data_IF_610845492322
#
_entry.id   IF_610845492322
#
_cell.length_a   1.000
_cell.length_b   1.000
_cell.length_c   1.000
_cell.angle_alpha   90.00
_cell.angle_beta   90.00
_cell.angle_gamma   90.00
#
_symmetry.space_group_name_H-M   'P 1'
#
loop_
_entity.id
_entity.type
_entity.pdbx_description
1 polymer ?
#
# COMPACT_ATOMS: atom_id res chain seq x y z
N UNK A 1 -40.60 -16.54 22.80
CA UNK A 1 -40.90 -14.92 22.02
C UNK A 1 -39.23 -14.10 22.46
N UNK A 2 -38.75 -13.88 24.08
CA UNK A 2 -37.80 -12.97 24.49
C UNK A 2 -36.83 -13.56 23.78
N UNK A 3 -36.59 -15.03 23.56
CA UNK A 3 -35.20 -15.47 23.29
C UNK A 3 -34.46 -15.36 21.94
N UNK A 4 -36.11 -15.77 20.68
CA UNK A 4 -35.89 -15.44 19.10
C UNK A 4 -35.36 -13.59 19.14
N UNK A 5 -35.98 -12.89 19.39
CA UNK A 5 -35.96 -11.54 19.30
C UNK A 5 -34.66 -11.10 19.75
N UNK A 6 -33.85 -11.55 21.04
CA UNK A 6 -32.25 -11.37 21.10
C UNK A 6 -31.40 -11.85 20.83
N UNK A 7 -31.76 -13.12 20.02
CA UNK A 7 -31.02 -14.04 19.07
C UNK A 7 -31.14 -13.09 17.44
N UNK A 8 -32.31 -12.69 17.19
CA UNK A 8 -32.17 -11.84 16.07
C UNK A 8 -31.35 -10.86 16.02
N UNK A 9 -31.74 -9.95 17.15
CA UNK A 9 -31.00 -8.57 17.46
C UNK A 9 -29.17 -8.68 17.21
N UNK A 10 -28.83 -9.77 18.36
CA UNK A 10 -27.45 -10.47 18.40
C UNK A 10 -27.43 -10.90 16.98
N UNK A 11 -27.59 -11.20 15.86
CA UNK A 11 -27.31 -12.02 14.98
C UNK A 11 -27.46 -11.03 13.76
N UNK A 12 -28.03 -10.15 13.96
CA UNK A 12 -27.72 -8.56 13.15
C UNK A 12 -26.63 -7.84 13.11
N UNK A 13 -26.60 -7.86 14.83
CA UNK A 13 -25.45 -7.05 14.74
C UNK A 13 -23.93 -7.47 14.09
N UNK A 14 -24.09 -9.20 15.26
CA UNK A 14 -22.98 -9.71 14.43
C UNK A 14 -22.79 -9.77 12.56
N UNK A 15 -23.78 -10.03 11.76
CA UNK A 15 -23.60 -9.98 10.48
C UNK A 15 -23.45 -8.23 9.87
N UNK A 16 -24.05 -7.35 10.22
CA UNK A 16 -23.54 -6.39 10.32
C UNK A 16 -22.02 -5.81 10.88
N UNK A 17 -21.70 -5.93 11.52
CA UNK A 17 -20.17 -6.62 12.09
C UNK A 17 -18.90 -6.99 11.18
N UNK A 18 -19.64 -7.84 10.55
CA UNK A 18 -18.97 -9.01 9.46
C UNK A 18 -18.61 -8.31 8.08
N UNK A 19 -19.55 -7.96 7.69
CA UNK A 19 -20.22 -7.13 7.11
C UNK A 19 -19.50 -6.23 6.32
N UNK A 20 -19.47 -5.21 7.63
CA UNK A 20 -18.84 -3.82 7.22
C UNK A 20 -17.18 -4.20 7.48
N UNK A 21 -16.88 -5.01 8.34
CA UNK A 21 -15.43 -5.38 8.68
C UNK A 21 -14.42 -5.86 7.60
N UNK A 22 -15.43 -6.67 6.55
CA UNK A 22 -14.71 -7.01 5.12
C UNK A 22 -14.70 -5.86 3.98
N UNK A 23 -15.77 -4.94 4.26
CA UNK A 23 -15.79 -3.30 3.25
C UNK A 23 -15.10 -2.60 3.92
N UNK A 24 -14.44 -2.41 4.91
CA UNK A 24 -13.90 -1.34 5.82
C UNK A 24 -12.23 -2.53 5.63
N UNK A 25 -11.88 -3.49 5.16
CA UNK A 25 -10.94 -4.19 5.11
C UNK A 25 -10.38 -3.89 3.59
N UNK A 26 -10.81 -3.79 3.01
CA UNK A 26 -10.77 -3.35 1.23
C UNK A 26 -10.72 -2.36 1.18
N UNK A 27 -10.90 -1.11 1.97
CA UNK A 27 -10.95 0.31 2.07
C UNK A 27 -9.58 1.33 3.07
N UNK A 28 -8.99 0.09 3.78
CA UNK A 28 -8.18 0.21 4.84
C UNK A 28 -6.93 0.70 4.22
N UNK A 29 -6.25 1.87 4.78
CA UNK A 29 -5.03 2.28 4.35
C UNK A 29 -4.26 1.25 5.03
N UNK A 30 -3.03 0.42 4.49
CA UNK A 30 -1.97 -0.50 4.65
C UNK A 30 -0.67 0.40 5.42
N UNK A 31 -0.69 1.42 4.88
CA UNK A 31 0.71 2.36 5.99
C UNK A 31 -0.21 3.29 7.00
N UNK A 32 -1.32 3.27 6.78
CA UNK A 32 -1.66 3.75 8.37
C UNK A 32 -1.62 2.60 9.63
N UNK A 33 -1.99 1.50 9.26
CA UNK A 33 -1.61 0.23 10.00
C UNK A 33 -0.68 0.26 10.45
N UNK A 34 0.44 0.20 9.36
CA UNK A 34 1.78 -0.27 9.37
C UNK A 34 2.47 0.88 10.87
N UNK A 35 2.19 2.02 10.02
CA UNK A 35 2.46 3.44 11.60
C UNK A 35 1.82 3.19 12.82
N UNK A 36 0.55 2.87 13.19
CA UNK A 36 -0.03 2.17 14.11
C UNK A 36 0.95 1.03 15.10
N UNK A 37 1.46 0.46 14.19
CA UNK A 37 2.01 -1.06 14.62
C UNK A 37 3.46 -0.38 15.08
N UNK A 38 4.32 0.51 14.07
CA UNK A 38 5.41 1.22 14.62
C UNK A 38 5.22 1.73 15.72
N UNK A 39 4.31 2.59 16.17
CA UNK A 39 3.83 3.06 16.82
C UNK A 39 3.73 2.24 18.27
N UNK A 40 3.64 1.24 18.04
CA UNK A 40 3.26 0.28 19.47
C UNK A 40 2.24 -0.44 19.91
N UNK A 41 1.35 0.22 18.80
CA UNK A 41 -0.18 -0.25 18.56
C UNK A 41 -0.89 -1.81 18.92
N UNK A 42 -1.24 -2.58 19.28
CA UNK A 42 -1.57 -3.99 19.32
C UNK A 42 -2.10 -4.18 18.27
N UNK A 43 -3.23 -3.45 18.53
CA UNK A 43 -4.45 -3.23 16.80
C UNK A 43 -3.89 -2.95 15.91
N UNK A 44 -3.12 -2.01 15.56
CA UNK A 44 -2.74 -1.69 14.71
C UNK A 44 -1.61 -2.97 14.04
N UNK A 45 -1.17 -3.45 14.91
CA UNK A 45 -0.42 -4.67 14.42
C UNK A 45 -1.26 -6.22 14.35
N UNK A 46 -2.08 -6.24 14.97
CA UNK A 46 -3.33 -7.48 14.44
C UNK A 46 -3.63 -7.37 13.21
N UNK A 47 -4.41 -5.91 12.40
CA UNK A 47 -5.05 -5.51 11.68
C UNK A 47 -4.04 -5.58 10.54
N UNK A 48 -2.77 -5.21 10.77
CA UNK A 48 -1.68 -5.17 9.34
C UNK A 48 -1.13 -6.61 9.19
N UNK A 49 -1.05 -7.69 10.46
CA UNK A 49 -1.27 -8.79 10.02
C UNK A 49 -2.06 -9.90 9.15
N UNK A 50 -3.30 -9.09 9.63
CA UNK A 50 -4.92 -9.65 8.79
C UNK A 50 -4.70 -9.28 7.51
N UNK A 51 -3.70 -7.80 7.33
CA UNK A 51 -4.08 -7.39 5.55
C UNK A 51 -2.26 -7.96 4.94
N UNK A 52 -1.56 -8.58 5.53
CA UNK A 52 -0.60 -9.96 4.64
C UNK A 52 -0.91 -11.01 4.89
N UNK A 53 -2.34 -11.55 5.31
CA UNK A 53 -2.52 -13.03 5.14
C UNK A 53 -4.30 -12.54 4.69
N UNK A 54 -4.51 -12.03 3.90
CA UNK A 54 -6.02 -11.79 3.25
C UNK A 54 -6.72 -12.78 3.22
N UNK A 55 -6.56 -14.24 2.59
CA UNK A 55 -6.97 -15.50 2.67
C UNK A 55 -7.64 -16.08 3.96
N UNK A 56 -6.96 -15.78 4.93
CA UNK A 56 -7.20 -15.85 6.36
C UNK A 56 -8.52 -14.90 6.69
N UNK A 57 -8.67 -13.44 6.81
CA UNK A 57 -9.46 -12.91 7.00
C UNK A 57 -10.81 -12.84 6.30
N UNK A 58 -10.75 -13.06 4.74
CA UNK A 58 -12.10 -13.51 4.24
C UNK A 58 -12.48 -14.57 4.55
N UNK A 59 -11.63 -15.77 5.19
CA UNK A 59 -12.33 -16.76 5.25
C UNK A 59 -13.19 -16.91 6.87
N UNK A 60 -12.66 -16.26 7.45
CA UNK A 60 -13.15 -15.63 8.80
C UNK A 60 -14.08 -14.67 8.66
N UNK A 61 -14.45 -13.56 8.16
CA UNK A 61 -15.64 -12.82 7.97
C UNK A 61 -16.64 -13.02 7.14
N UNK A 62 -16.02 -14.12 6.63
CA UNK A 62 -17.28 -14.84 5.61
C UNK A 62 -18.10 -16.09 6.53
N UNK A 63 -17.07 -17.08 6.95
CA UNK A 63 -17.67 -17.72 8.17
C UNK A 63 -18.46 -17.21 9.06
N UNK A 64 -18.11 -15.85 9.84
CA UNK A 64 -18.76 -15.10 10.85
C UNK A 64 -20.11 -14.50 10.43
N UNK A 65 -19.99 -13.75 8.89
CA UNK A 65 -21.12 -13.72 8.14
C UNK A 65 -22.26 -14.57 8.42
N UNK A 66 -21.48 -15.62 7.49
CA UNK A 66 -22.94 -16.72 7.16
C UNK A 66 -23.57 -17.29 8.66
N UNK A 67 -22.35 -17.62 9.80
CA UNK A 67 -23.48 -18.10 10.83
C UNK A 67 -23.76 -17.23 11.32
N UNK A 68 -23.81 -15.96 11.26
CA UNK A 68 -24.70 -14.71 11.78
C UNK A 68 -25.92 -14.89 11.15
N UNK A 69 -26.07 -15.14 9.88
CA UNK A 69 -27.24 -15.14 9.27
C UNK A 69 -27.86 -16.33 9.19
N UNK A 70 -27.36 -17.39 9.68
CA UNK A 70 -28.12 -18.90 9.78
C UNK A 70 -28.51 -18.81 11.42
N UNK A 71 -28.14 -18.00 12.09
CA UNK A 71 -28.74 -17.60 13.59
C UNK A 71 -29.70 -16.50 13.30
N UNK A 72 -29.42 -15.38 12.57
CA UNK A 72 -30.91 -15.12 12.22
C UNK A 72 -32.28 -15.69 11.16
N UNK A 73 -32.17 -16.54 10.61
CA UNK A 73 -32.35 -17.50 10.20
C UNK A 73 -33.67 -18.47 11.13
N UNK A 74 -32.80 -18.97 11.99
CA UNK A 74 -32.77 -19.77 13.39
C UNK A 74 -33.98 -19.15 14.15
N UNK A 75 -33.61 -17.49 14.71
CA UNK A 75 -34.34 -16.67 15.51
C UNK A 75 -35.63 -16.42 14.76
N UNK A 76 -36.00 -16.60 13.13
CA UNK A 76 -36.98 -16.30 12.79
C UNK A 76 -38.01 -17.55 13.06
N UNK A 77 -37.02 -18.54 12.37
CA UNK A 77 -38.45 -20.00 12.89
C UNK A 77 -38.76 -20.60 14.61
N UNK A 78 -37.97 -19.65 15.08
CA UNK A 78 -38.18 -19.68 16.44
C UNK A 78 -39.32 -19.09 17.20
N UNK A 79 -39.58 -17.64 16.53
CA UNK A 79 -40.50 -16.60 16.39
C UNK A 79 -41.46 -17.47 15.91
N UNK A 80 -41.83 -17.55 14.56
CA UNK A 80 -42.93 -18.07 14.05
C UNK A 80 -43.54 -19.12 14.84
N UNK A 81 -42.29 -20.23 15.22
CA UNK A 81 -43.58 -21.37 15.99
C UNK A 81 -44.01 -21.12 17.30
N UNK A 82 -43.29 -19.83 17.98
CA UNK A 82 -43.96 -19.51 19.20
C UNK A 82 -45.14 -19.16 19.32
N UNK A 83 -45.46 -18.48 17.83
CA UNK A 83 -46.70 -17.27 17.75
C UNK A 83 -48.11 -17.77 17.16
N UNK A 84 -47.78 -19.22 16.25
CA UNK A 84 -48.08 -19.55 15.36
C UNK A 84 -48.57 -21.12 15.35
N UNK A 85 -47.51 -21.61 16.05
CA UNK A 85 -47.38 -23.02 16.12
C UNK A 85 -46.40 -24.10 15.08
N UNK A 86 -46.01 -25.07 15.83
CA UNK A 86 -45.77 -25.79 14.55
C UNK A 86 -45.84 -26.82 13.34
N UNK A 87 -47.34 -26.36 12.88
CA UNK A 87 -48.25 -26.69 12.14
C UNK A 87 -48.46 -25.91 10.90
N UNK A 88 -48.05 -24.14 11.30
CA UNK A 88 -48.44 -23.95 10.12
C UNK A 88 -47.77 -23.06 9.07
N UNK A 89 -47.60 -23.59 8.18
CA UNK A 89 -46.87 -23.78 6.93
C UNK A 89 -46.82 -22.35 6.23
N UNK A 90 -47.76 -21.78 6.14
CA UNK A 90 -47.82 -19.89 6.00
C UNK A 90 -46.93 -18.89 6.64
N UNK A 91 -47.22 -19.27 7.91
CA UNK A 91 -46.46 -18.03 8.51
C UNK A 91 -44.48 -18.51 8.57
N UNK A 92 -44.37 -19.75 8.28
CA UNK A 92 -43.03 -20.06 8.33
C UNK A 92 -42.35 -19.51 7.16
N UNK A 93 -43.40 -19.61 5.79
CA UNK A 93 -42.61 -19.07 4.30
C UNK A 93 -43.04 -17.31 4.63
N UNK A 94 -43.75 -16.75 5.09
CA UNK A 94 -44.02 -15.82 4.71
C UNK A 94 -42.97 -14.75 5.97
N UNK A 95 -42.75 -15.10 6.86
CA UNK A 95 -41.76 -14.41 7.76
C UNK A 95 -40.17 -14.27 7.43
N UNK A 96 -39.79 -15.41 6.90
CA UNK A 96 -38.26 -15.06 6.56
C UNK A 96 -38.75 -14.24 5.02
N UNK A 97 -39.63 -13.84 4.23
CA UNK A 97 -39.89 -13.25 3.25
C UNK A 97 -39.99 -11.57 3.15
N UNK A 98 -39.99 -11.39 4.63
CA UNK A 98 -40.99 -9.90 4.93
C UNK A 98 -38.90 -9.64 5.86
N UNK A 99 -38.82 -10.60 6.89
CA UNK A 99 -37.48 -10.40 7.57
C UNK A 99 -36.14 -10.12 6.74
N UNK A 100 -35.87 -11.25 5.65
CA UNK A 100 -34.68 -10.98 4.91
C UNK A 100 -34.42 -9.99 4.36
N UNK A 101 -35.25 -9.19 3.80
CA UNK A 101 -34.81 -7.23 3.60
C UNK A 101 -34.42 -6.96 4.60
N UNK A 102 -35.03 -6.90 5.50
CA UNK A 102 -34.61 -5.82 6.74
C UNK A 102 -33.08 -6.56 7.22
N UNK A 103 -32.96 -7.85 7.96
CA UNK A 103 -31.42 -8.26 7.09
C UNK A 103 -30.46 -7.88 6.60
N UNK A 104 -31.13 -8.06 5.16
CA UNK A 104 -30.17 -7.35 4.48
C UNK A 104 -29.84 -5.87 4.58
N UNK A 105 -30.79 -5.49 4.97
CA UNK A 105 -30.70 -3.38 4.99
C UNK A 105 -29.35 -3.59 6.26
N UNK A 106 -29.93 -3.75 7.19
CA UNK A 106 -29.42 -3.76 8.58
C UNK A 106 -28.11 -4.51 8.65
N UNK A 107 -28.20 -5.47 8.25
CA UNK A 107 -27.10 -6.42 8.26
C UNK A 107 -25.61 -6.55 7.22
N UNK A 108 -26.07 -5.61 6.18
CA UNK A 108 -25.01 -5.66 5.16
C UNK A 108 -25.34 -4.73 4.33
N UNK A 109 -26.09 -4.17 4.33
CA UNK A 109 -26.00 -2.50 2.98
C UNK A 109 -25.30 -1.49 3.77
N UNK A 110 -26.03 -1.47 4.31
CA UNK A 110 -26.63 -0.09 5.81
C UNK A 110 -24.59 -0.06 6.84
N UNK A 111 -23.93 -1.03 7.01
CA UNK A 111 -23.00 -1.63 8.10
C UNK A 111 -22.06 -1.36 6.52
N UNK A 112 -22.05 -1.53 5.70
CA UNK A 112 -21.27 -2.13 4.10
C UNK A 112 -20.95 -0.18 4.08
N UNK A 113 -22.05 0.62 3.90
CA UNK A 113 -21.76 1.86 3.55
C UNK A 113 -21.42 2.53 4.45
N UNK A 114 -21.23 2.47 5.82
CA UNK A 114 -21.07 3.29 6.81
C UNK A 114 -19.14 2.79 7.00
N UNK A 115 -18.61 1.44 6.98
CA UNK A 115 -17.52 1.05 6.82
C UNK A 115 -17.14 1.66 5.84
N UNK A 116 -17.42 1.81 4.56
CA UNK A 116 -16.88 2.93 3.08
C UNK A 116 -16.56 3.92 3.38
N UNK A 117 -16.89 5.05 4.15
CA UNK A 117 -17.04 6.15 4.73
C UNK A 117 -15.81 6.22 5.63
N UNK A 118 -15.83 5.70 6.55
CA UNK A 118 -14.90 5.71 7.68
C UNK A 118 -13.67 4.47 7.99
N UNK A 119 -13.29 3.94 7.50
CA UNK A 119 -12.58 2.53 7.21
C UNK A 119 -11.93 2.59 8.37
N UNK A 120 -10.73 3.58 8.23
CA UNK A 120 -9.63 3.37 9.59
C UNK A 120 -9.95 3.30 10.60
N UNK A 121 -11.23 4.23 11.05
CA UNK A 121 -11.52 4.60 12.48
C UNK A 121 -12.50 3.35 12.65
N UNK A 122 -13.21 3.03 11.77
CA UNK A 122 -14.28 1.68 12.49
C UNK A 122 -13.91 0.59 12.47
N UNK A 123 -12.83 -0.21 11.62
CA UNK A 123 -11.95 -1.60 11.32
C UNK A 123 -11.21 -1.07 12.69
N UNK A 124 -10.50 -0.05 13.18
CA UNK A 124 -9.30 0.62 14.48
C UNK A 124 -10.55 -0.10 15.87
N UNK A 125 -11.80 0.49 15.78
CA UNK A 125 -12.60 0.55 16.93
C UNK A 125 -12.90 -0.68 17.13
N UNK A 126 -13.45 -1.53 15.99
CA UNK A 126 -13.95 -3.14 15.78
C UNK A 126 -12.74 -4.12 16.08
N UNK A 127 -11.46 -3.49 15.87
CA UNK A 127 -10.39 -4.34 15.65
C UNK A 127 -10.00 -5.76 16.90
N UNK A 128 -10.31 -5.41 18.21
CA UNK A 128 -10.23 -6.39 19.21
C UNK A 128 -11.17 -7.40 18.98
N UNK A 129 -12.55 -7.18 18.43
CA UNK A 129 -13.45 -7.87 18.39
C UNK A 129 -13.04 -8.77 17.16
N UNK A 130 -12.39 -8.37 15.89
CA UNK A 130 -12.20 -8.67 14.63
C UNK A 130 -11.31 -9.52 14.77
N UNK A 131 -9.84 -9.55 16.12
CA UNK A 131 -9.21 -9.90 16.02
C UNK A 131 -9.14 -11.50 16.94
N UNK A 132 -10.25 -11.31 18.23
CA UNK A 132 -11.52 -12.45 18.94
C UNK A 132 -11.74 -12.94 17.92
N UNK A 133 -12.46 -13.05 16.98
CA UNK A 133 -13.40 -13.72 16.34
C UNK A 133 -12.28 -14.66 15.53
N UNK A 134 -11.05 -14.14 14.78
CA UNK A 134 -10.15 -14.73 14.00
C UNK A 134 -9.77 -15.83 14.85
N UNK A 135 -9.20 -15.21 15.96
CA UNK A 135 -9.13 -16.74 16.90
C UNK A 135 -10.03 -17.96 17.19
N UNK A 136 -11.13 -17.29 17.63
CA UNK A 136 -12.27 -18.59 18.13
C UNK A 136 -12.76 -19.14 16.81
N UNK A 137 -12.80 -18.42 15.37
CA UNK A 137 -13.00 -19.09 13.73
C UNK A 137 -11.81 -19.59 13.02
N UNK A 138 -11.00 -19.53 13.74
CA UNK A 138 -9.40 -20.49 13.50
C UNK A 138 -9.73 -21.38 13.14
N UNK A 139 -10.26 -22.62 13.39
CA UNK A 139 -10.32 -24.14 13.42
C UNK A 139 -11.30 -23.83 11.98
N UNK A 140 -12.57 -23.43 11.93
CA UNK A 140 -13.11 -23.54 10.55
C UNK A 140 -12.74 -22.92 9.67
N UNK A 141 -11.72 -21.63 9.70
CA UNK A 141 -11.77 -20.74 9.15
C UNK A 141 -9.79 -20.71 8.20
N UNK A 142 -9.35 -21.74 9.26
CA UNK A 142 -8.16 -22.69 8.52
C UNK A 142 -8.20 -23.55 7.57
N UNK A 143 -9.21 -24.30 7.45
CA UNK A 143 -9.56 -25.66 6.44
C UNK A 143 -10.05 -24.43 5.26
N UNK A 144 -10.80 -23.35 5.33
CA UNK A 144 -10.55 -22.46 4.08
C UNK A 144 -9.55 -21.99 3.87
N UNK A 145 -8.85 -21.35 4.75
CA UNK A 145 -7.85 -21.00 4.51
C UNK A 145 -6.86 -21.95 3.30
N UNK A 146 -6.74 -23.32 4.16
CA UNK A 146 -5.89 -24.21 3.21
C UNK A 146 -6.67 -24.41 2.26
N UNK A 147 -7.71 -24.75 2.01
CA UNK A 147 -8.17 -24.69 0.50
C UNK A 147 -8.08 -23.84 -0.60
N UNK A 148 -8.16 -22.13 -0.18
CA UNK A 148 -7.90 -20.95 -0.78
C UNK A 148 -6.08 -21.42 -1.15
N UNK A 149 -5.25 -21.73 -0.48
CA UNK A 149 -4.25 -22.04 -0.97
C UNK A 149 -3.31 -22.84 -1.93
N UNK A 150 -4.31 -24.19 -1.27
CA UNK A 150 -4.49 -25.33 -2.69
C UNK A 150 -5.05 -24.57 -4.01
N UNK A 151 -5.79 -24.00 -3.75
CA UNK A 151 -6.23 -22.98 -5.53
C UNK A 151 -5.48 -22.10 -5.80
N UNK A 152 -4.87 -21.21 -5.33
CA UNK A 152 -4.22 -20.95 -5.51
C UNK A 152 -2.73 -21.60 -6.12
N UNK A 153 -2.15 -22.38 -5.59
CA UNK A 153 -0.99 -23.51 -6.28
C UNK A 153 -1.74 -23.95 -7.62
N UNK A 154 -3.08 -24.53 -7.95
CA UNK A 154 -3.60 -24.91 -8.90
C UNK A 154 -4.01 -24.13 -10.57
N UNK A 155 -4.44 -22.78 -9.90
CA UNK A 155 -4.47 -21.50 -10.63
C UNK A 155 -3.37 -20.79 -10.89
N UNK A 156 -2.50 -21.22 -10.23
CA UNK A 156 -0.86 -20.44 -10.71
C UNK A 156 -1.14 -19.33 -9.90
N UNK A 157 0.34 -19.14 -9.30
CA UNK A 157 0.28 -17.60 -8.83
C UNK A 157 0.89 -16.98 -9.91
N UNK A 158 0.54 -15.85 -10.28
CA UNK A 158 0.69 -14.56 -11.03
C UNK A 158 1.59 -14.08 -9.74
N UNK A 159 3.12 -14.91 -10.05
CA UNK A 159 4.50 -13.83 -9.68
C UNK A 159 4.02 -12.66 -10.00
N UNK A 160 3.52 -11.74 -9.50
CA UNK A 160 3.63 -10.08 -10.19
C UNK A 160 5.32 -9.81 -9.92
N UNK A 161 6.13 -9.86 -11.24
CA UNK A 161 7.22 -8.98 -11.24
C UNK A 161 6.85 -7.56 -10.84
N UNK A 162 5.98 -7.17 -11.12
CA UNK A 162 5.35 -5.94 -11.15
C UNK A 162 5.71 -5.03 -9.47
N UNK A 163 6.37 -6.25 -8.47
CA UNK A 163 6.60 -4.96 -6.94
C UNK A 163 7.35 -4.04 -7.43
N UNK A 164 8.01 -3.90 -8.20
CA UNK A 164 9.48 -2.50 -8.38
C UNK A 164 8.80 -1.40 -9.14
N UNK A 165 7.44 -1.49 -9.84
CA UNK A 165 6.71 -0.17 -10.75
C UNK A 165 5.93 -0.19 -9.85
N UNK A 166 4.88 -1.00 -9.36
CA UNK A 166 3.54 -0.57 -8.44
C UNK A 166 3.68 -0.12 -7.18
N UNK A 167 5.01 -0.63 -7.02
CA UNK A 167 5.95 0.23 -5.69
C UNK A 167 6.32 1.36 -5.36
N UNK A 168 6.18 1.61 -6.20
CA UNK A 168 6.35 3.73 -6.90
C UNK A 168 4.92 4.35 -6.42
N UNK A 169 4.06 3.84 -7.53
CA UNK A 169 2.55 4.55 -7.36
C UNK A 169 2.09 3.93 -5.47
N UNK A 170 2.13 2.58 -5.18
CA UNK A 170 2.32 2.19 -3.45
C UNK A 170 2.63 3.75 -2.58
N UNK A 171 4.10 3.71 -3.26
CA UNK A 171 4.92 4.59 -2.67
C UNK A 171 4.43 5.93 -2.56
N UNK A 172 4.41 6.36 -3.50
CA UNK A 172 3.17 7.58 -3.77
C UNK A 172 2.15 8.00 -2.91
N UNK A 173 1.35 6.86 -3.16
CA UNK A 173 0.21 6.97 -2.40
C UNK A 173 0.18 7.06 -0.62
N UNK A 174 1.39 6.57 -0.69
CA UNK A 174 1.82 5.79 1.03
C UNK A 174 2.10 7.32 1.79
N UNK A 175 2.91 8.06 0.63
CA UNK A 175 3.30 9.56 1.08
C UNK A 175 2.31 10.74 0.87
N UNK A 176 1.09 10.57 0.22
CA UNK A 176 0.58 11.08 -0.21
C UNK A 176 -0.87 10.62 0.77
N UNK A 177 -1.30 9.55 1.06
CA UNK A 177 -1.97 9.10 2.59
C UNK A 177 -1.56 9.77 3.97
N UNK A 178 -0.29 9.64 3.82
CA UNK A 178 0.78 10.23 4.92
C UNK A 178 0.60 11.69 5.58
N UNK A 179 0.63 12.02 4.20
CA UNK A 179 0.23 13.80 4.15
C UNK A 179 -1.09 13.88 4.76
N UNK A 180 -2.14 13.33 4.29
CA UNK A 180 -3.38 13.32 4.39
C UNK A 180 -4.18 13.00 5.97
N UNK A 181 -2.87 12.40 6.44
CA UNK A 181 -3.04 11.91 7.81
C UNK A 181 -2.50 13.05 8.95
N UNK A 182 -1.62 13.59 8.26
CA UNK A 182 -1.03 15.03 9.02
C UNK A 182 0.59 14.85 9.47
N UNK A 183 1.04 13.78 8.55
CA UNK A 183 2.61 13.24 9.12
C UNK A 183 3.49 13.88 8.29
N UNK A 184 3.77 14.14 7.28
CA UNK A 184 4.78 15.40 6.54
C UNK A 184 3.87 16.51 6.11
N UNK A 185 5.27 17.12 6.61
CA UNK A 185 5.17 18.74 6.29
C UNK A 185 5.52 19.14 5.03
N UNK A 186 4.60 20.12 4.19
CA UNK A 186 4.86 20.36 3.02
C UNK A 186 6.26 21.14 2.34
N UNK A 187 7.19 21.31 2.76
CA UNK A 187 8.31 21.21 2.55
C UNK A 187 8.85 20.16 2.08
N UNK A 188 8.69 18.74 2.83
CA UNK A 188 9.38 17.49 2.71
C UNK A 188 8.63 16.81 1.53
N UNK A 189 7.74 17.79 1.29
CA UNK A 189 7.11 16.75 0.15
C UNK A 189 7.47 17.35 -1.37
N UNK A 190 8.19 18.45 -1.34
CA UNK A 190 8.58 19.18 -2.22
C UNK A 190 9.80 18.33 -2.68
N UNK A 191 10.98 18.15 -1.97
CA UNK A 191 11.98 17.13 -1.80
C UNK A 191 11.74 16.09 -2.08
N UNK A 192 10.69 15.22 -1.64
CA UNK A 192 10.58 13.66 -1.85
C UNK A 192 10.25 13.59 -3.81
N UNK A 193 9.49 14.48 -3.87
CA UNK A 193 8.91 14.63 -5.42
C UNK A 193 10.15 15.10 -6.09
N UNK A 194 11.06 15.80 -5.82
CA UNK A 194 12.10 16.01 -6.98
C UNK A 194 12.97 15.02 -6.68
N UNK A 195 13.35 14.37 -5.81
CA UNK A 195 14.13 13.01 -5.52
C UNK A 195 13.54 11.88 -6.63
N UNK A 196 12.28 11.86 -6.68
CA UNK A 196 11.63 10.42 -7.20
C UNK A 196 11.73 10.83 -8.74
N UNK A 197 11.40 12.37 -8.85
CA UNK A 197 11.31 12.84 -10.61
C UNK A 197 12.64 12.59 -11.15
N UNK A 198 14.33 12.72 -10.19
CA UNK A 198 14.95 13.08 -10.66
C UNK A 198 15.65 11.64 -10.82
N UNK A 199 15.30 10.41 -9.89
CA UNK A 199 15.91 9.06 -10.10
C UNK A 199 14.93 8.11 -11.24
N UNK A 200 14.56 9.16 -11.71
CA UNK A 200 14.31 8.24 -13.08
C UNK A 200 14.29 8.52 -14.53
N UNK A 201 15.04 9.78 -14.41
CA UNK A 201 15.24 10.74 -15.97
C UNK A 201 16.72 10.05 -16.00
N UNK A 202 16.84 9.63 -17.28
CA UNK A 202 18.30 9.40 -17.65
C UNK A 202 19.50 10.77 -17.65
N UNK A 203 20.60 10.66 -16.96
CA UNK A 203 21.66 11.50 -16.86
C UNK A 203 21.48 12.10 -18.45
N UNK A 204 21.84 11.92 -19.05
CA UNK A 204 21.80 12.99 -20.57
C UNK A 204 20.26 14.03 -20.49
N UNK A 205 19.40 13.90 -19.37
CA UNK A 205 18.65 14.83 -19.48
C UNK A 205 18.96 16.15 -18.57
N UNK A 206 19.83 15.83 -17.80
CA UNK A 206 20.72 16.73 -16.81
C UNK A 206 22.18 17.22 -17.23
N UNK A 207 22.77 16.05 -18.01
CA UNK A 207 24.52 16.10 -18.56
C UNK A 207 24.59 17.39 -19.82
N UNK A 208 25.14 18.25 -19.88
CA UNK A 208 25.39 18.81 -20.90
C UNK A 208 25.88 18.23 -21.70
N UNK A 209 25.73 18.31 -23.54
CA UNK A 209 26.07 17.20 -24.67
C UNK A 209 27.85 17.79 -24.45
N UNK A 210 28.22 16.16 -24.81
CA UNK A 210 29.99 16.63 -25.11
C UNK A 210 30.79 17.08 -26.24
N UNK A 211 29.83 17.70 -27.02
CA UNK A 211 30.16 18.76 -28.01
C UNK A 211 30.51 19.64 -28.00
N UNK A 212 29.49 20.23 -26.62
CA UNK A 212 29.41 21.52 -26.95
C UNK A 212 30.50 21.79 -25.44
N UNK A 213 30.93 21.22 -25.06
CA UNK A 213 31.96 21.33 -23.61
C UNK A 213 33.24 21.47 -24.09
N UNK A 214 34.07 22.95 -24.30
CA UNK A 214 35.50 22.90 -24.67
C UNK A 214 36.41 22.02 -23.83
N UNK A 215 37.66 21.55 -24.48
CA UNK A 215 38.25 20.79 -24.69
C UNK A 215 39.98 21.22 -24.81
N UNK A 216 41.14 20.59 -24.00
CA UNK A 216 41.85 20.88 -23.97
C UNK A 216 42.82 20.03 -24.69
N UNK A 217 44.02 20.10 -25.51
CA UNK A 217 45.23 19.32 -26.31
C UNK A 217 46.40 19.51 -25.86
N UNK A 218 47.24 18.79 -26.52
CA UNK A 218 48.58 18.63 -25.93
C UNK A 218 49.47 19.58 -26.74
N UNK A 219 48.72 20.38 -27.51
CA UNK A 219 49.19 21.64 -28.51
C UNK A 219 49.12 23.41 -27.57
N UNK A 220 48.75 22.84 -26.56
CA UNK A 220 47.86 23.96 -25.45
C UNK A 220 48.50 24.34 -24.56
N UNK A 221 49.46 25.67 -23.87
CA UNK A 221 50.08 26.10 -22.92
C UNK A 221 49.05 26.29 -21.71
N UNK A 222 49.40 26.02 -20.46
CA UNK A 222 48.74 26.21 -19.16
C UNK A 222 48.17 27.30 -19.05
N UNK A 223 48.81 28.03 -19.62
CA UNK A 223 47.85 29.62 -19.47
C UNK A 223 46.73 29.54 -20.33
N UNK A 224 46.65 29.30 -21.89
CA UNK A 224 45.59 29.00 -22.67
C UNK A 224 44.11 27.85 -21.75
N UNK A 225 44.92 26.80 -21.47
CA UNK A 225 43.91 26.01 -20.83
C UNK A 225 43.13 26.64 -19.56
N UNK A 226 43.67 27.51 -18.66
CA UNK A 226 43.33 28.20 -17.58
C UNK A 226 42.30 29.70 -17.95
N UNK A 227 42.92 30.32 -19.39
CA UNK A 227 41.88 30.82 -19.81
C UNK A 227 40.89 30.66 -20.43
N UNK A 228 40.91 29.29 -21.01
CA UNK A 228 39.58 28.23 -21.38
C UNK A 228 38.78 28.11 -20.29
N UNK A 229 39.00 27.83 -19.04
CA UNK A 229 38.31 27.63 -17.87
C UNK A 229 37.65 28.44 -17.30
N UNK A 230 38.41 29.50 -17.34
CA UNK A 230 37.69 31.38 -16.86
C UNK A 230 36.42 31.47 -17.62
N UNK A 231 36.81 31.12 -18.86
CA UNK A 231 36.38 31.81 -19.85
C UNK A 231 34.61 30.82 -20.14
N UNK A 232 34.67 29.53 -19.83
CA UNK A 232 33.51 28.97 -19.14
C UNK A 232 33.06 28.61 -18.38
N UNK A 233 33.52 28.51 -17.33
CA UNK A 233 33.60 28.80 -15.70
C UNK A 233 33.19 27.19 -15.51
N UNK A 234 34.27 26.23 -15.91
CA UNK A 234 34.43 25.21 -15.96
C UNK A 234 35.20 24.70 -14.72
N UNK A 235 34.96 23.66 -13.86
CA UNK A 235 36.04 23.20 -12.88
C UNK A 235 37.00 22.43 -13.20
N UNK A 236 36.89 21.87 -14.12
CA UNK A 236 37.39 20.53 -14.93
C UNK A 236 37.54 20.77 -16.48
N UNK A 237 38.42 20.60 -17.39
CA UNK A 237 38.49 20.74 -18.39
C UNK A 237 39.03 19.18 -19.10
N UNK A 238 38.00 19.01 -19.97
CA UNK A 238 38.19 17.66 -20.54
C UNK A 238 39.36 17.80 -21.86
N UNK A 239 40.60 16.65 -21.65
CA UNK A 239 41.75 16.52 -22.65
C UNK A 239 41.78 15.55 -23.98
N UNK A 240 41.64 16.31 -24.24
CA UNK A 240 41.65 15.21 -25.64
C UNK A 240 43.13 15.05 -26.85
N UNK A 241 43.50 14.19 -26.88
CA UNK A 241 44.62 13.89 -27.83
C UNK A 241 44.40 13.13 -29.82
N UNK A 242 44.00 14.03 -30.64
CA UNK A 242 43.76 13.86 -31.70
C UNK A 242 44.18 12.59 -32.35
N UNK A 243 45.34 12.18 -31.99
CA UNK A 243 46.41 11.02 -32.34
C UNK A 243 46.53 10.02 -31.24
N UNK A 244 45.42 9.58 -30.17
CA UNK A 244 45.04 8.52 -29.72
C UNK A 244 44.05 8.02 -30.18
N UNK A 245 43.85 6.31 -29.87
CA UNK A 245 42.82 5.59 -30.52
C UNK A 245 41.42 5.87 -29.62
N UNK A 246 41.59 6.45 -28.25
CA UNK A 246 40.51 7.08 -27.63
C UNK A 246 41.27 9.02 -27.69
N UNK A 247 40.36 9.34 -28.31
CA UNK A 247 40.85 10.89 -28.23
C UNK A 247 40.65 11.41 -27.32
N UNK A 248 39.59 11.13 -26.32
CA UNK A 248 39.40 11.52 -24.58
C UNK A 248 40.54 10.66 -24.02
N UNK A 249 41.73 11.30 -23.48
CA UNK A 249 42.56 10.98 -22.85
C UNK A 249 42.20 11.08 -21.15
N UNK A 250 41.62 12.24 -20.81
CA UNK A 250 41.04 12.61 -18.62
C UNK A 250 40.08 13.70 -18.91
N UNK A 251 40.52 14.15 -17.79
CA UNK A 251 39.97 15.39 -17.66
C UNK A 251 41.52 16.31 -16.47
N UNK A 252 41.45 17.53 -17.12
CA UNK A 252 42.34 18.27 -15.75
C UNK A 252 41.35 19.39 -15.29
N UNK A 253 41.99 19.04 -13.94
CA UNK A 253 41.37 20.49 -12.61
C UNK A 253 41.67 21.63 -13.29
N UNK A 254 40.97 22.45 -12.86
CA UNK A 254 41.24 23.72 -12.58
C UNK A 254 42.10 24.03 -12.02
N UNK A 255 41.52 23.30 -10.14
CA UNK A 255 42.68 23.96 -9.13
C UNK A 255 44.15 23.40 -9.19
N UNK A 256 44.27 21.87 -9.93
CA UNK A 256 45.77 21.38 -9.51
C UNK A 256 46.74 21.74 -11.03
N UNK A 257 45.70 22.95 -11.84
CA UNK A 257 46.84 23.74 -12.97
C UNK A 257 47.31 24.97 -12.01
N UNK A 258 46.18 25.64 -11.43
CA UNK A 258 46.88 26.85 -10.36
C UNK A 258 47.91 26.22 -9.23
N UNK A 259 47.86 24.86 -8.89
CA UNK A 259 48.69 25.04 -7.33
C UNK A 259 49.46 24.38 -8.29
N UNK A 260 49.98 23.77 -9.54
CA UNK A 260 51.07 23.22 -10.30
C UNK A 260 51.84 24.55 -10.20
N UNK A 261 53.25 24.56 -9.27
CA UNK A 261 54.35 25.82 -9.97
C UNK A 261 54.84 25.70 -11.26
N UNK A 262 54.96 24.19 -11.87
CA UNK A 262 55.39 24.39 -13.29
C UNK A 262 54.94 24.49 -14.20
N UNK A 263 54.93 24.73 -15.57
CA UNK A 263 54.50 25.19 -16.68
C UNK A 263 54.00 23.63 -17.48
N UNK A 264 54.36 22.55 -16.73
CA UNK A 264 53.79 21.22 -17.14
C UNK A 264 52.49 20.99 -16.43
N UNK A 265 51.95 19.95 -17.76
CA UNK A 265 50.32 19.89 -17.35
C UNK A 265 50.40 18.49 -16.43
N UNK A 266 49.86 18.75 -15.27
CA UNK A 266 49.71 18.01 -13.97
C UNK A 266 48.73 16.25 -14.67
N UNK A 267 49.32 15.38 -14.17
CA UNK A 267 48.58 14.24 -14.88
C UNK A 267 47.42 14.26 -15.11
N UNK A 268 46.41 13.06 -15.99
CA UNK A 268 45.42 13.51 -16.17
C UNK A 268 44.45 12.48 -15.54
N UNK A 269 43.27 12.81 -14.94
CA UNK A 269 42.44 11.79 -14.09
C UNK A 269 41.25 11.10 -14.77
#
# INVERSE_FOLDING_TARGET
MMTALLLLIASVCCSAFFSGAETGFYRVTRVRLMLDALGGDWIGRGLLWLTNHPALFVATTLVGNNLSNSLASLAVVMWTQACFGPASVWPELLAPAVVAPLIFIYGELMPKHVFYQAPNRLLRRCGPALLLCTGLLLPVSAVLWGLSTILERMVGRTRQPLRTVLARRELEQVLMEGHKAGILRPTQRGLTQALLAVAQRPIRQFADPAGRIPRANPQMHKADILRLARRHRLPAIPFEDPRAERPLLGYLRVVDLYLDPTDQLPPLR
#
